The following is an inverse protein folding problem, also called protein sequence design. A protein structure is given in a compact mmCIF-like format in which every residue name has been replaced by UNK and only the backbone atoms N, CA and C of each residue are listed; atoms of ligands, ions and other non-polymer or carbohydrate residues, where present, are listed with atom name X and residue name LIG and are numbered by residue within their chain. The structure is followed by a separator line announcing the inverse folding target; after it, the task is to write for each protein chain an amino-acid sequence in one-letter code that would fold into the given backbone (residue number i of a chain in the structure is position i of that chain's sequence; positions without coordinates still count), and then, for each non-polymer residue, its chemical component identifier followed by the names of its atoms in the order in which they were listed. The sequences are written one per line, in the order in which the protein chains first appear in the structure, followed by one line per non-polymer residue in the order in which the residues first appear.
data_IF_989920255333
#
_entry.id   IF_989920255333
#
_cell.length_a   1.000
_cell.length_b   1.000
_cell.length_c   1.000
_cell.angle_alpha   90.00
_cell.angle_beta   90.00
_cell.angle_gamma   90.00
#
_symmetry.space_group_name_H-M   'P 1'
#
loop_
_entity.id
_entity.type
_entity.pdbx_description
1 polymer ?
#
# COMPACT_ATOMS: atom_id res chain seq x y z
N UNK A 1 7.03 18.24 3.75
CA UNK A 1 5.44 18.67 3.74
C UNK A 1 5.12 18.62 2.14
N UNK A 2 5.27 19.46 1.04
CA UNK A 2 5.45 19.56 0.18
C UNK A 2 5.54 17.98 -0.97
N UNK A 3 6.35 17.34 -0.77
CA UNK A 3 6.69 16.03 -1.21
C UNK A 3 5.85 15.30 -0.50
N UNK A 4 5.50 14.94 0.62
CA UNK A 4 4.58 13.52 0.72
C UNK A 4 2.92 14.08 0.44
N UNK A 5 3.10 15.10 0.24
CA UNK A 5 1.27 15.53 -0.43
C UNK A 5 1.20 15.28 -2.49
N UNK A 6 2.34 15.40 -2.29
CA UNK A 6 2.54 15.40 -4.23
C UNK A 6 2.58 13.58 -3.99
N UNK A 7 3.45 12.91 -3.46
CA UNK A 7 3.31 11.37 -3.42
C UNK A 7 2.19 10.77 -3.42
N UNK A 8 1.09 11.60 -2.28
CA UNK A 8 0.05 10.80 -1.51
C UNK A 8 -0.85 11.57 -2.63
N UNK A 9 -0.70 12.05 -3.26
CA UNK A 9 -2.02 12.53 -4.68
C UNK A 9 -1.54 12.17 -6.09
N UNK A 10 -0.26 11.56 -6.25
CA UNK A 10 0.05 10.67 -7.07
C UNK A 10 -0.31 8.91 -6.71
N UNK A 11 0.06 8.89 -5.27
CA UNK A 11 -0.49 7.56 -5.28
C UNK A 11 -1.96 6.91 -5.17
N UNK A 12 -2.75 8.16 -4.75
CA UNK A 12 -3.99 7.83 -4.50
C UNK A 12 -4.62 8.02 -6.23
N UNK A 13 -3.90 8.59 -7.20
CA UNK A 13 -4.88 8.58 -8.50
C UNK A 13 -4.37 7.30 -9.10
N UNK A 14 -3.18 6.60 -9.14
CA UNK A 14 -2.49 5.10 -9.34
C UNK A 14 -3.45 4.09 -8.54
N UNK A 15 -3.88 4.10 -7.55
CA UNK A 15 -5.21 3.21 -6.74
C UNK A 15 -6.82 3.27 -7.30
N UNK A 16 -7.00 4.62 -7.68
CA UNK A 16 -8.13 5.07 -7.95
C UNK A 16 -8.34 4.72 -9.21
N UNK A 17 -7.50 5.04 -10.27
CA UNK A 17 -7.29 4.55 -11.68
C UNK A 17 -8.36 3.65 -12.30
N UNK A 18 -8.21 2.45 -11.40
CA UNK A 18 -8.98 1.19 -11.87
C UNK A 18 -10.43 1.43 -11.84
N UNK A 19 -11.42 1.87 -10.69
CA UNK A 19 -12.73 2.28 -10.83
C UNK A 19 -13.36 3.50 -11.82
N UNK A 20 -11.85 4.19 -12.75
CA UNK A 20 -11.82 5.27 -13.71
C UNK A 20 -11.87 4.62 -15.17
N UNK A 21 -10.97 3.29 -15.01
CA UNK A 21 -11.08 2.13 -16.19
C UNK A 21 -12.17 1.97 -16.47
N UNK A 22 -12.81 1.18 -14.82
CA UNK A 22 -14.46 0.60 -15.30
C UNK A 22 -15.32 1.69 -15.85
N UNK A 23 -15.26 2.86 -15.64
CA UNK A 23 -16.49 3.99 -16.42
C UNK A 23 -16.00 3.92 -17.70
N UNK A 24 -14.67 3.60 -18.31
CA UNK A 24 -14.16 3.78 -19.73
C UNK A 24 -14.91 2.46 -20.41
N UNK A 25 -14.61 1.46 -19.61
CA UNK A 25 -15.01 0.03 -19.84
C UNK A 25 -16.44 -0.46 -19.76
N UNK A 26 -17.25 0.33 -19.03
CA UNK A 26 -18.24 -0.01 -18.90
C UNK A 26 -19.29 0.99 -20.09
N UNK A 27 -18.38 2.01 -20.14
CA UNK A 27 -18.74 2.81 -21.62
C UNK A 27 -18.83 2.22 -22.89
N UNK A 28 -17.98 1.08 -23.00
CA UNK A 28 -17.16 0.45 -24.37
C UNK A 28 -17.91 -0.07 -25.08
N UNK A 29 -18.93 -1.04 -23.99
CA UNK A 29 -20.34 -1.77 -24.47
C UNK A 29 -21.77 -0.90 -24.48
N UNK A 30 -21.44 0.11 -24.16
CA UNK A 30 -22.57 1.21 -24.68
C UNK A 30 -21.96 1.52 -25.95
N UNK A 31 -20.80 1.74 -26.19
CA UNK A 31 -20.62 1.86 -27.76
C UNK A 31 -20.13 0.44 -28.63
N UNK A 32 -20.04 -0.58 -27.84
CA UNK A 32 -20.35 -1.48 -28.78
C UNK A 32 -21.67 -2.15 -29.00
N UNK A 33 -22.88 -1.90 -28.12
CA UNK A 33 -24.62 -2.29 -28.12
C UNK A 33 -24.78 -1.36 -29.20
N UNK A 34 -24.36 -0.13 -30.12
CA UNK A 34 -24.53 0.32 -31.28
C UNK A 34 -23.75 -0.65 -32.33
N UNK A 35 -22.66 -1.09 -32.22
CA UNK A 35 -22.56 -2.41 -32.86
C UNK A 35 -23.38 -3.42 -33.16
N UNK A 36 -23.73 -3.72 -34.33
CA UNK A 36 -24.57 -5.14 -34.88
C UNK A 36 -23.62 -6.38 -34.10
N UNK A 37 -22.36 -6.62 -33.22
CA UNK A 37 -21.64 -7.54 -32.99
C UNK A 37 -22.75 -8.61 -31.57
N UNK A 38 -23.39 -7.75 -30.88
CA UNK A 38 -24.43 -8.12 -29.76
C UNK A 38 -25.97 -8.15 -30.23
N UNK A 39 -26.07 -8.86 -31.29
CA UNK A 39 -27.93 -9.36 -30.55
C UNK A 39 -27.98 -10.20 -29.18
N UNK A 40 -27.56 -9.26 -28.42
CA UNK A 40 -28.03 -9.98 -27.26
C UNK A 40 -29.24 -9.97 -26.96
N UNK A 41 -30.07 -11.45 -27.12
CA UNK A 41 -31.49 -11.31 -25.99
C UNK A 41 -31.43 -10.74 -24.64
N UNK A 42 -32.36 -9.83 -24.00
CA UNK A 42 -32.21 -9.73 -22.93
C UNK A 42 -32.07 -10.30 -21.46
N UNK A 43 -32.27 -12.19 -22.07
CA UNK A 43 -31.88 -13.18 -21.08
C UNK A 43 -30.09 -13.25 -20.40
N UNK A 44 -29.23 -12.64 -21.43
CA UNK A 44 -27.79 -12.96 -20.79
C UNK A 44 -27.62 -11.56 -19.88
N UNK A 45 -28.26 -11.03 -19.75
CA UNK A 45 -27.59 -9.54 -18.87
C UNK A 45 -27.90 -9.75 -17.51
N UNK A 46 -29.33 -10.22 -17.44
CA UNK A 46 -30.24 -10.41 -15.58
C UNK A 46 -29.39 -11.37 -14.86
N UNK A 47 -28.83 -12.98 -15.78
CA UNK A 47 -28.48 -13.50 -15.02
C UNK A 47 -26.80 -13.13 -14.46
N UNK A 48 -26.00 -12.51 -15.63
CA UNK A 48 -25.06 -11.50 -15.50
C UNK A 48 -24.71 -11.39 -14.46
N UNK A 49 -25.84 -10.24 -14.21
CA UNK A 49 -25.80 -9.25 -13.34
C UNK A 49 -26.45 -9.75 -11.49
N UNK A 50 -27.12 -10.55 -11.68
CA UNK A 50 -27.71 -11.53 -10.75
C UNK A 50 -26.20 -12.75 -10.17
N UNK A 51 -25.57 -12.99 -11.31
CA UNK A 51 -24.71 -14.02 -10.63
C UNK A 51 -23.21 -13.15 -9.93
N UNK A 52 -23.36 -11.48 -10.45
CA UNK A 52 -22.20 -10.33 -9.55
C UNK A 52 -22.79 -10.00 -8.75
N UNK A 53 -23.86 -9.63 -8.53
CA UNK A 53 -25.10 -9.17 -6.97
C UNK A 53 -24.49 -10.62 -5.92
N UNK A 54 -24.64 -11.34 -6.85
CA UNK A 54 -24.26 -12.96 -5.61
C UNK A 54 -23.11 -13.22 -5.12
N UNK A 55 -21.70 -13.18 -6.40
CA UNK A 55 -20.70 -13.03 -5.86
C UNK A 55 -20.20 -12.01 -4.97
N UNK A 56 -20.46 -10.59 -5.02
CA UNK A 56 -20.37 -9.57 -4.28
C UNK A 56 -20.57 -9.84 -2.89
N UNK A 57 -21.82 -10.34 -2.90
CA UNK A 57 -22.78 -10.76 -1.45
C UNK A 57 -21.64 -12.13 -0.85
N UNK A 58 -21.50 -12.64 -1.38
CA UNK A 58 -20.47 -13.55 -0.55
C UNK A 58 -18.98 -13.53 -0.47
N UNK A 59 -18.69 -12.66 -1.58
CA UNK A 59 -17.04 -12.44 -0.91
C UNK A 59 -17.36 -11.29 0.37
N UNK A 60 -17.82 -10.11 0.29
CA UNK A 60 -18.05 -8.99 1.61
C UNK A 60 -18.40 -10.25 2.62
N UNK A 61 -19.55 -11.00 2.28
CA UNK A 61 -19.63 -11.82 3.84
C UNK A 61 -18.21 -12.86 4.26
N UNK A 62 -17.97 -13.08 3.48
CA UNK A 62 -16.53 -13.82 3.94
C UNK A 62 -15.77 -12.78 4.42
N UNK A 63 -15.49 -11.69 3.91
CA UNK A 63 -14.32 -11.10 4.29
C UNK A 63 -14.78 -10.81 5.55
N UNK A 64 -16.23 -10.17 5.74
CA UNK A 64 -16.57 -9.71 6.81
C UNK A 64 -16.73 -10.52 8.19
N UNK A 65 -16.34 -12.01 7.90
CA UNK A 65 -16.30 -13.00 9.33
C UNK A 65 -14.90 -13.50 9.26
N UNK A 66 -14.21 -12.92 8.29
CA UNK A 66 -12.71 -13.72 8.61
C UNK A 66 -12.03 -12.26 9.38
N UNK A 67 -12.29 -11.11 9.12
CA UNK A 67 -12.14 -9.78 10.12
C UNK A 67 -12.35 -9.67 11.11
N UNK A 68 -13.84 -10.63 11.24
CA UNK A 68 -14.46 -10.49 12.69
C UNK A 68 -13.70 -11.50 13.77
N UNK A 69 -13.22 -13.09 13.23
CA UNK A 69 -12.39 -13.90 13.46
C UNK A 69 -10.58 -13.48 13.85
N UNK A 70 -10.18 -12.41 13.31
CA UNK A 70 -9.32 -11.95 13.39
C UNK A 70 -8.98 -11.44 14.58
N UNK A 71 -9.64 -10.47 14.81
CA UNK A 71 -10.51 -9.30 15.64
C UNK A 71 -10.27 -10.15 17.12
N UNK A 72 -11.34 -11.03 16.94
CA UNK A 72 -11.43 -11.87 18.12
C UNK A 72 -10.02 -12.48 18.41
N UNK A 73 -9.28 -12.45 17.80
CA UNK A 73 -7.62 -13.92 18.58
C UNK A 73 -7.12 -12.30 18.42
N UNK A 74 -7.43 -11.28 18.52
CA UNK A 74 -6.89 -9.88 18.80
C UNK A 74 -5.41 -9.76 17.62
N UNK A 75 -5.93 -9.78 16.59
CA UNK A 75 -5.08 -9.32 15.41
C UNK A 75 -5.21 -7.62 15.59
N UNK A 76 -4.13 -7.03 15.02
CA UNK A 76 -4.25 -5.96 14.95
C UNK A 76 -4.60 -5.23 13.20
N UNK A 77 -5.66 -4.40 14.04
CA UNK A 77 -5.98 -3.92 12.24
C UNK A 77 -5.24 -3.16 11.20
N UNK A 78 -4.25 -3.14 11.74
CA UNK A 78 -3.08 -2.87 10.64
C UNK A 78 -2.64 -3.75 9.71
N UNK A 79 -2.46 -4.98 10.10
CA UNK A 79 -2.18 -6.29 9.78
C UNK A 79 -3.30 -6.85 9.08
N UNK A 80 -4.92 -6.85 9.35
CA UNK A 80 -5.95 -6.84 8.44
C UNK A 80 -5.26 -6.56 7.34
N UNK A 81 -5.72 -5.25 6.98
CA UNK A 81 -5.86 -4.48 6.56
C UNK A 81 -4.92 -4.64 4.99
N UNK A 82 -3.52 -4.35 5.52
CA UNK A 82 -2.29 -5.01 4.57
C UNK A 82 -2.40 -6.09 3.86
N UNK A 83 -3.02 -7.68 4.99
CA UNK A 83 -3.31 -8.59 4.55
C UNK A 83 -4.24 -8.77 3.14
N UNK A 84 -5.51 -7.92 3.45
CA UNK A 84 -6.73 -7.76 2.66
C UNK A 84 -6.11 -7.30 1.29
N UNK A 85 -5.27 -6.02 1.10
CA UNK A 85 -5.25 -5.65 0.41
C UNK A 85 -4.15 -6.32 -0.83
N UNK A 86 -3.69 -7.57 -0.04
CA UNK A 86 -2.22 -8.11 -0.86
C UNK A 86 -3.39 -9.55 -1.29
N UNK A 87 -4.04 -9.99 -0.39
CA UNK A 87 -4.93 -10.95 -0.79
C UNK A 87 -6.14 -10.84 -1.70
N UNK A 88 -6.57 -9.37 -1.80
CA UNK A 88 -7.40 -8.84 -3.31
C UNK A 88 -6.54 -8.27 -4.02
N UNK A 89 -5.22 -8.02 -4.24
CA UNK A 89 -4.51 -7.89 -5.63
C UNK A 89 -3.86 -9.30 -6.18
N UNK A 90 -3.86 -9.98 -5.31
CA UNK A 90 -3.63 -11.41 -5.77
C UNK A 90 -4.83 -12.15 -6.22
N UNK A 91 -6.43 -11.96 -5.80
CA UNK A 91 -7.62 -12.14 -6.42
C UNK A 91 -7.64 -11.68 -8.01
N UNK A 92 -7.39 -10.26 -7.79
CA UNK A 92 -7.64 -9.49 -9.16
C UNK A 92 -6.43 -10.25 -10.43
N UNK A 93 -5.04 -10.51 -10.09
CA UNK A 93 -3.97 -11.08 -10.76
C UNK A 93 -4.75 -12.10 -11.50
N UNK A 94 -4.70 -13.07 -10.86
CA UNK A 94 -6.05 -14.26 -11.24
C UNK A 94 -7.29 -14.05 -12.33
N UNK A 95 -7.61 -13.14 -12.03
CA UNK A 95 -8.92 -12.84 -12.84
C UNK A 95 -8.68 -12.19 -13.85
N UNK A 96 -7.66 -10.93 -14.10
CA UNK A 96 -6.93 -10.29 -15.07
C UNK A 96 -5.70 -11.67 -16.13
N UNK A 97 -5.81 -13.05 -15.44
CA UNK A 97 -5.03 -13.77 -16.38
C UNK A 97 -6.06 -14.93 -16.77
N UNK A 98 -6.67 -15.31 -16.27
CA UNK A 98 -8.05 -16.03 -16.62
C UNK A 98 -7.96 -15.81 -17.98
N UNK A 99 -8.88 -14.80 -18.67
CA UNK A 99 -9.03 -14.76 -20.43
C UNK A 99 -7.81 -14.89 -21.45
N UNK A 100 -6.39 -14.44 -20.35
CA UNK A 100 -5.07 -14.64 -21.38
C UNK A 100 -4.65 -15.86 -21.41
N UNK A 101 -5.11 -17.26 -20.54
CA UNK A 101 -4.74 -18.19 -20.61
C UNK A 101 -5.41 -18.84 -21.37
N UNK A 102 -7.07 -18.48 -21.19
CA UNK A 102 -8.18 -19.23 -21.98
C UNK A 102 -7.07 -18.68 -23.62
N UNK A 103 -7.15 -17.85 -23.59
CA UNK A 103 -6.84 -17.33 -25.06
C UNK A 103 -5.61 -18.31 -25.88
N UNK A 104 -4.22 -18.43 -24.98
CA UNK A 104 -3.49 -19.68 -25.33
C UNK A 104 -3.92 -20.90 -25.38
N UNK A 105 -5.10 -21.74 -24.64
CA UNK A 105 -4.96 -23.24 -24.36
C UNK A 105 -6.18 -23.75 -25.15
N UNK A 106 -7.14 -22.87 -25.60
CA UNK A 106 -8.63 -22.82 -25.96
C UNK A 106 -8.89 -22.51 -27.28
N UNK A 107 -8.96 -23.29 -28.79
CA UNK A 107 -9.09 -22.65 -29.55
C UNK A 107 -9.58 -21.48 -29.52
N UNK A 108 -9.42 -20.35 -30.27
CA UNK A 108 -9.54 -18.64 -30.52
C UNK A 108 -11.15 -18.36 -30.86
N UNK A 109 -12.10 -18.51 -30.13
CA UNK A 109 -13.85 -18.38 -30.63
C UNK A 109 -13.68 -17.07 -29.93
N UNK A 110 -13.69 -15.71 -30.71
CA UNK A 110 -13.84 -14.19 -30.41
C UNK A 110 -15.19 -14.06 -29.47
N UNK A 111 -16.66 -14.64 -29.94
CA UNK A 111 -17.22 -14.37 -28.78
C UNK A 111 -16.81 -15.07 -27.68
N UNK A 112 -16.64 -16.06 -27.36
CA UNK A 112 -16.81 -16.89 -26.17
C UNK A 112 -15.34 -16.09 -25.14
N UNK A 113 -14.31 -16.11 -25.98
CA UNK A 113 -12.91 -14.66 -25.00
C UNK A 113 -13.64 -14.02 -25.12
N UNK A 114 -14.13 -13.27 -25.65
CA UNK A 114 -14.83 -11.60 -25.21
C UNK A 114 -16.02 -11.40 -24.31
N UNK A 115 -16.97 -12.89 -24.04
CA UNK A 115 -17.48 -13.20 -22.82
C UNK A 115 -17.01 -13.51 -21.30
N UNK A 116 -16.15 -14.49 -21.87
CA UNK A 116 -15.24 -14.41 -20.74
C UNK A 116 -14.17 -13.70 -19.67
N UNK A 117 -13.45 -12.69 -20.67
CA UNK A 117 -12.96 -11.10 -20.74
C UNK A 117 -14.01 -10.81 -20.20
N UNK A 118 -14.81 -10.22 -20.28
CA UNK A 118 -15.91 -9.58 -19.96
C UNK A 118 -16.27 -9.68 -17.91
N UNK A 119 -16.81 -10.97 -18.00
CA UNK A 119 -16.83 -11.86 -16.83
C UNK A 119 -15.74 -11.26 -15.71
N UNK A 120 -14.50 -11.91 -16.50
CA UNK A 120 -13.29 -11.75 -15.26
C UNK A 120 -13.18 -10.41 -15.47
N UNK A 121 -13.29 -9.05 -16.81
CA UNK A 121 -13.42 -8.00 -15.80
C UNK A 121 -13.97 -7.08 -14.59
N UNK A 122 -15.05 -7.78 -14.83
CA UNK A 122 -15.78 -7.38 -13.48
C UNK A 122 -16.08 -7.59 -12.04
N UNK A 123 -15.67 -9.14 -12.63
CA UNK A 123 -14.96 -9.97 -11.36
C UNK A 123 -13.92 -9.12 -10.35
N UNK A 124 -12.84 -9.09 -11.49
CA UNK A 124 -11.64 -8.27 -10.92
C UNK A 124 -11.56 -6.81 -9.87
N UNK A 125 -12.34 -6.14 -11.24
CA UNK A 125 -13.31 -4.70 -10.78
C UNK A 125 -13.43 -4.67 -9.85
N UNK A 126 -14.36 -5.17 -8.65
CA UNK A 126 -15.69 -5.63 -7.73
C UNK A 126 -14.62 -6.09 -6.65
N UNK A 127 -13.73 -6.88 -6.80
CA UNK A 127 -12.90 -7.60 -5.74
C UNK A 127 -11.96 -5.87 -5.52
N UNK A 128 -11.34 -5.55 -6.24
CA UNK A 128 -10.51 -4.09 -6.59
C UNK A 128 -11.08 -3.57 -5.53
N UNK A 129 -12.42 -3.25 -5.56
CA UNK A 129 -13.12 -2.07 -4.95
C UNK A 129 -13.11 -2.27 -3.28
N UNK A 130 -13.54 -3.62 -3.10
CA UNK A 130 -14.08 -4.50 -2.02
C UNK A 130 -12.67 -4.62 -0.98
N UNK A 131 -11.87 -4.50 -1.50
CA UNK A 131 -10.32 -5.34 -1.27
C UNK A 131 -8.83 -4.31 -1.38
N UNK A 132 -9.28 -3.24 -2.20
CA UNK A 132 -7.46 -2.47 -2.34
C UNK A 132 -8.58 -0.99 -1.93
N UNK A 133 -9.29 -0.69 -2.89
CA UNK A 133 -9.85 0.96 -2.89
C UNK A 133 -10.30 1.13 -1.20
N UNK A 134 -11.39 0.62 -1.01
CA UNK A 134 -11.77 1.18 0.40
C UNK A 134 -10.44 1.02 1.47
N UNK A 135 -9.51 -0.20 1.69
CA UNK A 135 -8.84 -0.21 2.89
C UNK A 135 -7.43 0.53 2.78
N UNK A 136 -6.98 1.12 1.38
CA UNK A 136 -6.16 1.86 0.78
C UNK A 136 -6.23 3.24 1.66
N UNK A 137 -7.83 3.42 1.16
CA UNK A 137 -7.77 5.03 1.81
C UNK A 137 -7.21 5.25 3.40
N UNK A 138 -7.25 3.84 4.34
CA UNK A 138 -6.63 3.82 5.73
C UNK A 138 -5.14 4.11 6.03
N UNK A 139 -4.19 3.38 4.98
CA UNK A 139 -3.01 3.16 5.23
C UNK A 139 -2.53 4.44 4.47
N UNK A 140 -0.91 4.47 4.84
CA UNK A 140 0.12 5.66 4.52
C UNK A 140 1.38 4.53 3.92
N UNK A 141 2.20 5.15 3.13
CA UNK A 141 3.67 4.11 2.64
C UNK A 141 4.40 5.62 3.52
N UNK A 142 5.41 4.55 4.29
CA UNK A 142 6.34 5.64 5.32
C UNK A 142 7.72 5.31 4.48
N UNK A 143 8.05 4.42 3.67
CA UNK A 143 9.29 4.00 2.93
C UNK A 143 9.10 3.00 1.89
N UNK A 144 9.96 2.61 0.73
CA UNK A 144 9.88 2.04 -0.40
C UNK A 144 11.31 2.41 -1.67
N UNK A 145 11.60 1.17 -1.60
CA UNK A 145 12.57 1.36 -2.75
C UNK A 145 12.70 0.56 -3.77
N UNK A 146 12.63 2.49 -4.78
CA UNK A 146 11.90 2.57 -5.53
C UNK A 146 12.96 1.56 -7.01
N UNK A 147 14.34 2.15 -6.68
CA UNK A 147 15.40 1.19 -7.99
C UNK A 147 14.73 -0.19 -7.71
N UNK A 148 14.50 -0.92 -6.97
CA UNK A 148 14.64 -2.55 -6.94
C UNK A 148 12.65 -2.66 -7.54
N UNK A 149 12.01 -1.61 -7.38
CA UNK A 149 10.83 -2.03 -8.00
C UNK A 149 10.79 -1.39 -9.85
N UNK A 150 11.51 -0.66 -9.58
CA UNK A 150 11.72 0.10 -10.87
C UNK A 150 12.51 -1.56 -12.02
N UNK A 151 13.01 -2.04 -11.49
CA UNK A 151 14.06 -3.05 -12.53
C UNK A 151 12.84 -4.65 -12.33
N UNK A 152 12.13 -4.82 -11.44
CA UNK A 152 10.59 -6.05 -11.51
C UNK A 152 9.65 -5.81 -12.20
N UNK A 153 9.34 -3.98 -12.03
CA UNK A 153 7.70 -3.78 -13.12
C UNK A 153 8.57 -3.70 -14.63
N UNK A 154 10.06 -3.09 -14.86
CA UNK A 154 10.30 -3.70 -16.30
C UNK A 154 11.02 -5.00 -16.95
N UNK A 155 10.74 -5.61 -15.86
CA UNK A 155 11.09 -7.07 -16.44
C UNK A 155 9.76 -8.18 -16.42
N UNK A 156 8.39 -7.26 -15.91
CA UNK A 156 7.29 -7.79 -16.14
C UNK A 156 6.61 -7.16 -17.30
N UNK A 157 6.88 -5.92 -17.55
CA UNK A 157 6.19 -5.34 -18.96
C UNK A 157 6.93 -5.79 -19.94
N UNK A 158 8.38 -6.23 -19.92
CA UNK A 158 8.91 -6.95 -21.23
C UNK A 158 8.32 -8.36 -21.45
N UNK A 159 8.11 -9.07 -20.39
CA UNK A 159 7.53 -10.30 -20.60
C UNK A 159 5.89 -10.51 -20.72
N UNK A 160 5.00 -9.16 -20.26
CA UNK A 160 3.73 -9.26 -20.87
C UNK A 160 3.73 -8.93 -22.62
N UNK A 161 4.94 -7.49 -22.59
CA UNK A 161 4.72 -7.38 -24.14
C UNK A 161 4.70 -8.44 -24.92
N UNK A 162 6.15 -9.42 -24.55
CA UNK A 162 6.40 -10.59 -25.41
C UNK A 162 4.82 -11.31 -25.92
N UNK A 163 4.78 -11.73 -24.23
CA UNK A 163 3.22 -12.85 -24.48
C UNK A 163 2.32 -11.97 -25.51
N UNK A 164 1.84 -11.01 -25.54
CA UNK A 164 0.88 -9.72 -25.98
C UNK A 164 1.03 -9.88 -27.63
N UNK A 165 2.60 -9.80 -27.89
CA UNK A 165 3.15 -10.29 -29.59
C UNK A 165 2.34 -11.49 -29.83
N UNK A 166 2.74 -12.22 -29.27
CA UNK A 166 2.46 -13.95 -29.26
C UNK A 166 0.75 -14.03 -29.79
N UNK A 167 0.23 -13.39 -28.42
CA UNK A 167 -1.35 -13.77 -28.60
C UNK A 167 -2.35 -12.83 -29.86
N UNK A 168 -1.71 -11.60 -29.91
CA UNK A 168 -2.04 -10.80 -31.45
C UNK A 168 -1.45 -11.67 -32.68
N UNK A 169 -0.40 -12.29 -32.69
CA UNK A 169 0.05 -13.16 -34.18
C UNK A 169 -1.19 -14.58 -33.49
N UNK A 170 -1.31 -15.08 -33.14
CA UNK A 170 -2.32 -16.05 -32.81
C UNK A 170 -3.76 -15.76 -33.67
N UNK A 171 -4.35 -14.64 -33.39
CA UNK A 171 -5.22 -14.08 -33.67
C UNK A 171 -5.68 -13.88 -35.38
N UNK A 172 -4.41 -14.20 -35.88
CA UNK A 172 -4.92 -13.59 -37.36
C UNK A 172 -5.13 -14.78 -38.13
N UNK A 173 -5.29 -16.54 -37.67
CA UNK A 173 -6.37 -17.04 -38.02
C UNK A 173 -7.84 -17.11 -38.10
N UNK A 174 -8.61 -16.34 -37.34
CA UNK A 174 -9.50 -15.16 -37.52
C UNK A 174 -10.12 -15.13 -38.69
N UNK A 175 -11.45 -15.60 -38.77
CA UNK A 175 -12.26 -15.61 -40.50
C UNK A 175 -12.57 -13.92 -40.58
N UNK A 176 -12.14 -12.85 -39.99
CA UNK A 176 -13.21 -11.56 -40.02
C UNK A 176 -12.04 -10.39 -39.07
N UNK A 177 -12.01 -9.60 -39.84
CA UNK A 177 -11.13 -8.63 -39.67
C UNK A 177 -11.46 -7.81 -38.79
N UNK A 178 -12.72 -7.15 -38.40
CA UNK A 178 -13.30 -6.52 -36.85
C UNK A 178 -13.08 -7.04 -35.93
N UNK A 179 -13.31 -8.73 -36.20
CA UNK A 179 -13.62 -9.37 -34.35
C UNK A 179 -11.57 -9.91 -34.28
N UNK A 180 -10.64 -9.70 -35.51
CA UNK A 180 -9.65 -9.72 -34.91
C UNK A 180 -9.05 -8.16 -34.30
N UNK A 181 -9.61 -7.28 -34.35
CA UNK A 181 -9.25 -6.22 -34.04
C UNK A 181 -9.82 -6.03 -32.71
N UNK A 182 -10.78 -6.43 -32.38
CA UNK A 182 -11.20 -6.42 -31.34
C UNK A 182 -10.91 -7.43 -30.13
N UNK A 183 -10.64 -8.81 -30.37
CA UNK A 183 -10.10 -9.44 -30.26
C UNK A 183 -8.25 -9.23 -29.86
N UNK A 184 -7.69 -8.16 -30.59
CA UNK A 184 -6.17 -7.79 -29.45
C UNK A 184 -6.41 -6.54 -28.91
N UNK A 185 -6.92 -5.80 -29.36
CA UNK A 185 -7.65 -4.49 -28.15
C UNK A 185 -7.93 -5.11 -26.70
N UNK A 186 -8.45 -6.26 -26.64
CA UNK A 186 -8.16 -7.05 -25.30
C UNK A 186 -7.21 -7.56 -24.43
N UNK A 187 -6.58 -7.88 -25.56
CA UNK A 187 -5.46 -8.73 -25.16
C UNK A 187 -4.78 -7.78 -25.03
N UNK A 188 -4.07 -6.88 -25.53
CA UNK A 188 -3.29 -5.85 -25.20
C UNK A 188 -3.83 -5.47 -23.69
N UNK A 189 -5.38 -4.58 -23.07
CA UNK A 189 -5.94 -4.20 -22.37
C UNK A 189 -5.57 -5.00 -21.34
N UNK A 190 -6.12 -6.51 -21.24
CA UNK A 190 -5.60 -7.37 -19.78
C UNK A 190 -3.95 -7.69 -19.48
N UNK A 191 -3.24 -8.15 -20.65
CA UNK A 191 -1.80 -7.72 -20.19
C UNK A 191 -0.98 -6.24 -19.55
N UNK A 192 -1.66 -5.02 -20.13
CA UNK A 192 -1.12 -4.28 -19.56
C UNK A 192 -1.64 -3.93 -18.60
N UNK A 193 -3.37 -4.12 -17.61
CA UNK A 193 -4.27 -4.33 -16.61
C UNK A 193 -2.93 -5.34 -15.69
N UNK A 194 -2.91 -6.21 -16.08
CA UNK A 194 -2.26 -7.82 -15.10
C UNK A 194 -1.05 -7.18 -14.87
N UNK A 195 -0.55 -6.18 -15.37
CA UNK A 195 1.32 -5.93 -15.19
C UNK A 195 1.00 -5.07 -14.43
N UNK A 196 0.42 -3.87 -14.76
CA UNK A 196 0.07 -2.51 -13.54
C UNK A 196 -0.53 -3.50 -11.95
N UNK A 197 -1.23 -3.95 -11.75
CA UNK A 197 -1.48 -5.25 -10.44
C UNK A 197 -0.10 -5.45 -10.09
N UNK A 198 0.38 -6.35 -10.74
CA UNK A 198 1.49 -7.43 -10.51
C UNK A 198 2.38 -6.35 -9.93
N UNK A 199 2.65 -5.48 -10.73
CA UNK A 199 3.76 -4.07 -9.97
C UNK A 199 2.96 -3.39 -8.98
N UNK A 200 2.14 -2.87 -8.09
CA UNK A 200 1.09 -2.63 -6.97
C UNK A 200 1.43 -3.81 -6.43
N UNK A 201 1.25 -5.19 -6.78
CA UNK A 201 1.54 -6.24 -5.33
C UNK A 201 2.81 -5.95 -4.95
N UNK A 202 4.43 -6.12 -5.72
CA UNK A 202 5.73 -6.35 -5.70
C UNK A 202 6.07 -4.66 -4.68
N UNK A 203 5.39 -3.64 -5.22
CA UNK A 203 5.32 -2.60 -3.90
C UNK A 203 5.15 -2.68 -2.92
N UNK A 204 3.68 -3.39 -2.62
CA UNK A 204 3.31 -3.52 -1.57
C UNK A 204 4.58 -4.76 -0.47
N UNK A 205 4.81 -5.29 -1.16
CA UNK A 205 6.14 -6.36 -0.74
C UNK A 205 7.06 -5.62 0.18
N UNK A 206 7.52 -5.20 -0.53
CA UNK A 206 8.91 -4.08 -0.78
C UNK A 206 8.84 -3.03 0.30
N UNK A 207 7.09 -2.21 0.19
CA UNK A 207 7.17 -0.91 1.22
C UNK A 207 6.87 -1.36 2.43
N UNK A 208 7.25 -0.13 3.56
CA UNK A 208 6.40 -0.45 4.91
C UNK A 208 5.12 0.48 5.04
N UNK A 209 4.48 -0.13 5.38
CA UNK A 209 2.86 -0.09 5.33
C UNK A 209 3.02 0.94 6.86
N UNK A 210 2.43 2.22 6.79
CA UNK A 210 1.77 2.62 8.63
C UNK A 210 0.03 3.03 8.38
N UNK A 211 -0.47 3.01 9.23
CA UNK A 211 -2.08 3.42 9.43
C UNK A 211 -2.05 4.86 9.94
N UNK A 212 -3.27 5.09 9.03
CA UNK A 212 -3.46 6.81 8.68
C UNK A 212 -4.16 7.35 10.08
N UNK A 213 -4.98 6.59 10.94
CA UNK A 213 -6.12 6.91 11.97
C UNK A 213 -5.11 6.62 13.23
N UNK A 214 -3.69 6.47 13.12
CA UNK A 214 -2.74 6.86 14.39
C UNK A 214 -2.45 8.23 14.25
N UNK A 215 -1.84 9.06 12.89
CA UNK A 215 -2.09 10.35 12.49
C UNK A 215 -3.20 11.39 12.97
N UNK A 216 -4.04 10.47 12.32
CA UNK A 216 -5.59 11.73 12.55
C UNK A 216 -6.08 12.03 14.29
N UNK A 217 -5.86 11.23 15.04
CA UNK A 217 -6.32 10.95 16.45
C UNK A 217 -5.17 12.18 16.51
N UNK A 218 -3.89 12.03 16.76
CA UNK A 218 -2.84 12.68 17.31
C UNK A 218 -2.93 13.90 16.77
N UNK A 219 -3.25 14.96 15.79
CA UNK A 219 -3.88 16.20 15.58
C UNK A 219 -5.19 16.55 16.18
N UNK A 220 -6.02 15.96 16.33
CA UNK A 220 -7.19 16.07 16.95
C UNK A 220 -7.11 16.90 18.41
N UNK A 221 -6.34 16.19 19.05
CA UNK A 221 -5.74 16.39 20.35
C UNK A 221 -5.07 17.62 20.96
N UNK A 222 -4.08 18.25 20.11
CA UNK A 222 -3.75 19.09 19.98
C UNK A 222 -4.48 20.67 20.46
N UNK A 223 -5.91 20.52 19.85
CA UNK A 223 -6.52 22.09 19.06
C UNK A 223 -7.87 22.14 20.17
N UNK A 224 -8.13 21.01 21.01
CA UNK A 224 -8.96 21.26 22.28
C UNK A 224 -8.47 20.92 23.45
N UNK A 225 -8.85 22.12 24.56
CA UNK A 225 -8.19 22.85 25.63
C UNK A 225 -9.44 21.53 26.76
N UNK A 226 -9.12 21.14 27.51
CA UNK A 226 -9.74 21.04 29.20
C UNK A 226 -10.46 19.25 29.60
N UNK A 227 -10.12 18.73 30.18
CA UNK A 227 -11.02 17.89 31.38
C UNK A 227 -10.28 16.90 31.34
N UNK A 228 -9.85 16.45 32.30
CA UNK A 228 -9.04 15.10 32.28
C UNK A 228 -9.79 14.43 33.52
N UNK A 229 -10.03 12.97 33.34
CA UNK A 229 -10.45 12.03 34.19
C UNK A 229 -9.18 10.53 33.95
N UNK A 230 -9.32 10.13 35.25
CA UNK A 230 -8.01 9.27 35.59
C UNK A 230 -7.82 7.58 34.94
N UNK A 231 -8.71 7.47 34.29
CA UNK A 231 -9.76 6.12 34.04
C UNK A 231 -8.09 6.34 32.47
N UNK A 232 -8.17 7.07 31.87
CA UNK A 232 -7.15 7.45 30.53
C UNK A 232 -5.95 7.05 30.55
N UNK A 233 -5.36 7.23 32.13
CA UNK A 233 -3.96 7.43 32.40
C UNK A 233 -3.16 6.50 31.60
N UNK A 234 -3.38 5.24 31.84
CA UNK A 234 -2.76 3.89 31.46
C UNK A 234 -2.69 3.63 30.23
N UNK A 235 -3.80 4.22 29.17
CA UNK A 235 -3.57 4.06 28.08
C UNK A 235 -2.66 5.04 26.94
N UNK A 236 -2.68 6.40 27.60
CA UNK A 236 -2.19 7.76 27.44
C UNK A 236 -0.44 7.11 28.15
N UNK A 237 0.04 6.36 28.91
CA UNK A 237 1.14 5.90 29.23
C UNK A 237 1.74 4.89 27.80
N UNK A 238 1.17 3.78 27.08
CA UNK A 238 1.40 3.03 26.25
C UNK A 238 1.93 3.90 24.96
N UNK A 239 0.50 4.60 24.62
CA UNK A 239 1.40 5.76 23.27
C UNK A 239 2.27 6.36 23.85
N UNK A 240 2.98 7.30 25.12
CA UNK A 240 4.06 8.06 25.17
C UNK A 240 4.81 7.34 25.48
N UNK A 241 4.85 5.68 25.61
CA UNK A 241 6.43 5.32 25.61
C UNK A 241 7.02 5.01 24.05
N UNK A 242 6.18 5.01 23.01
CA UNK A 242 6.24 5.06 21.34
C UNK A 242 7.49 6.08 21.17
N UNK A 243 7.00 7.02 21.74
CA UNK A 243 8.08 8.35 21.14
C UNK A 243 9.08 8.29 21.76
N UNK A 244 9.32 7.69 22.88
CA UNK A 244 10.71 7.64 23.98
C UNK A 244 11.62 6.55 23.66
N UNK A 245 11.03 6.46 22.32
CA UNK A 245 12.15 5.02 21.97
C UNK A 245 13.26 5.84 20.56
N UNK A 246 14.83 4.83 20.69
CA UNK A 246 15.54 5.31 19.46
C UNK A 246 14.95 4.43 18.06
N UNK A 247 14.72 5.27 17.19
CA UNK A 247 14.07 4.97 16.13
C UNK A 247 15.44 3.98 15.14
N UNK A 248 16.41 3.86 15.69
CA UNK A 248 17.34 3.07 15.04
C UNK A 248 17.60 1.88 15.74
N UNK A 249 17.46 2.03 17.24
CA UNK A 249 18.01 0.84 18.01
C UNK A 249 16.73 -0.30 18.63
N UNK A 250 15.29 1.00 18.32
CA UNK A 250 13.99 0.29 18.90
C UNK A 250 14.36 0.40 20.25
N UNK A 251 15.12 1.05 21.31
CA UNK A 251 15.61 1.09 23.01
C UNK A 251 14.64 2.11 23.10
N UNK A 252 13.86 2.38 24.40
CA UNK A 252 13.58 3.56 25.36
C UNK A 252 15.17 4.16 25.60
N UNK A 253 14.35 6.03 25.10
CA UNK A 253 15.83 6.53 25.60
C UNK A 253 16.01 6.43 27.24
N UNK A 254 17.29 7.01 27.72
CA UNK A 254 16.84 7.30 29.43
C UNK A 254 17.94 7.76 29.74
N UNK A 255 17.82 8.68 30.88
CA UNK A 255 18.58 9.41 30.88
C UNK A 255 19.94 8.62 31.76
N UNK A 256 19.78 7.81 32.96
CA UNK A 256 20.41 7.17 33.69
C UNK A 256 21.68 6.22 32.93
N UNK A 257 21.38 5.67 31.64
CA UNK A 257 21.85 4.95 30.78
C UNK A 257 22.46 5.77 29.90
N UNK A 258 23.83 5.66 29.81
CA UNK A 258 24.28 6.53 28.79
C UNK A 258 24.67 5.94 27.31
N UNK A 259 24.00 4.85 27.28
CA UNK A 259 24.10 4.05 25.76
C UNK A 259 22.39 5.16 25.06
N UNK A 260 21.38 4.99 25.87
CA UNK A 260 20.22 5.01 25.53
C UNK A 260 20.12 6.67 25.72
N UNK A 261 20.60 7.50 26.42
CA UNK A 261 20.98 8.69 26.20
C UNK A 261 20.59 9.59 24.82
N UNK A 262 19.61 10.40 24.75
CA UNK A 262 18.42 11.17 23.63
C UNK A 262 20.20 12.27 23.22
N UNK A 263 20.43 12.54 21.98
CA UNK A 263 21.24 13.47 21.31
C UNK A 263 20.52 13.53 20.00
N UNK A 264 20.84 15.27 20.02
CA UNK A 264 20.36 15.89 18.71
C UNK A 264 21.55 16.27 18.08
N UNK A 265 21.42 16.14 16.23
CA UNK A 265 22.20 16.26 15.85
C UNK A 265 21.94 16.99 15.16
N UNK A 266 23.24 17.82 15.36
CA UNK A 266 22.87 19.75 15.18
C UNK A 266 23.11 20.22 13.56
N UNK A 267 23.49 19.23 12.90
CA UNK A 267 22.64 19.18 11.49
C UNK A 267 21.10 19.83 10.93
N UNK A 268 20.19 18.75 12.02
CA UNK A 268 18.95 18.48 11.19
C UNK A 268 17.96 18.98 12.32
N UNK A 269 18.61 18.23 13.42
CA UNK A 269 17.79 18.36 14.94
C UNK A 269 17.16 16.93 15.27
N UNK A 270 16.92 16.28 14.79
CA UNK A 270 16.90 14.79 14.85
C UNK A 270 17.49 14.43 15.85
N UNK A 271 17.03 13.23 16.37
CA UNK A 271 17.02 12.99 17.79
C UNK A 271 17.50 11.30 17.90
N UNK A 272 18.69 10.87 18.29
CA UNK A 272 19.30 9.52 18.51
C UNK A 272 19.78 8.94 19.91
N UNK A 273 19.73 7.89 19.96
CA UNK A 273 20.44 7.54 21.17
C UNK A 273 22.32 7.75 21.08
N UNK A 274 23.07 7.84 21.79
CA UNK A 274 24.22 7.65 22.26
C UNK A 274 24.96 6.89 21.61
N UNK A 275 24.55 5.94 22.01
CA UNK A 275 24.91 4.36 21.52
C UNK A 275 25.31 4.36 19.70
N UNK A 276 23.77 4.39 19.15
CA UNK A 276 23.90 4.90 17.96
C UNK A 276 24.37 6.25 16.76
N UNK A 277 24.55 6.46 17.50
CA UNK A 277 25.13 8.28 17.07
C UNK A 277 26.42 7.72 17.11
N UNK A 278 27.36 7.33 17.85
CA UNK A 278 28.97 6.21 17.92
C UNK A 278 28.88 5.30 16.71
N UNK A 279 28.14 4.29 16.81
CA UNK A 279 27.56 3.63 15.69
C UNK A 279 27.75 4.14 14.42
N UNK A 280 26.79 5.22 13.76
CA UNK A 280 26.91 5.92 12.82
C UNK A 280 28.25 6.41 12.36
N UNK A 281 28.87 7.64 13.47
CA UNK A 281 30.51 7.61 13.58
C UNK A 281 31.09 6.75 13.09
N UNK A 282 31.42 5.73 13.59
CA UNK A 282 32.27 4.57 13.82
C UNK A 282 32.21 4.53 11.48
N UNK A 283 31.00 4.43 10.84
CA UNK A 283 30.91 4.02 9.56
C UNK A 283 31.36 5.28 8.77
N UNK A 284 31.67 6.66 9.29
CA UNK A 284 31.92 7.78 8.45
C UNK A 284 34.36 8.03 8.90
N UNK A 285 34.84 8.14 7.63
CA UNK A 285 36.03 7.84 8.06
C UNK A 285 36.45 9.71 7.69
N UNK A 286 35.20 10.45 8.06
CA UNK A 286 34.92 11.95 8.40
C UNK A 286 34.88 12.47 9.26
N UNK A 287 34.87 13.42 9.55
CA UNK A 287 34.94 14.73 10.40
C UNK A 287 33.18 14.73 11.01
N UNK A 288 32.46 14.12 10.43
CA UNK A 288 31.01 14.02 10.20
C UNK A 288 30.36 12.97 10.77
N UNK A 289 28.71 12.69 11.75
CA UNK A 289 27.83 12.27 11.47
C UNK A 289 26.47 12.02 10.67
N UNK A 290 26.56 11.39 9.86
CA UNK A 290 25.35 11.76 8.96
C UNK A 290 24.27 10.83 9.76
N UNK A 291 22.76 12.01 9.23
CA UNK A 291 21.55 11.62 9.88
C UNK A 291 20.70 10.25 8.76
N UNK A 292 20.68 9.47 9.65
CA UNK A 292 19.76 8.45 9.57
C UNK A 292 18.20 8.63 8.77
N UNK A 293 17.51 9.89 8.88
CA UNK A 293 16.41 10.22 8.38
C UNK A 293 16.09 11.39 7.67
N UNK A 294 16.88 11.75 7.42
CA UNK A 294 17.74 13.25 6.37
C UNK A 294 18.62 12.87 5.85
N UNK A 295 19.18 13.44 4.85
CA UNK A 295 20.44 13.94 4.15
C UNK A 295 21.33 14.64 4.38
N UNK A 296 21.40 15.41 5.75
CA UNK A 296 21.74 16.42 6.16
C UNK A 296 22.82 15.55 7.63
N UNK A 297 24.34 16.37 6.90
CA UNK A 297 25.23 16.07 7.94
C UNK A 297 25.18 16.44 9.08
N UNK A 298 25.85 16.37 10.72
CA UNK A 298 26.31 17.10 11.38
C UNK A 298 27.95 16.84 11.29
N UNK A 299 28.41 18.19 11.42
CA UNK A 299 29.94 18.49 11.41
C UNK A 299 30.16 18.45 13.00
N UNK A 300 31.07 17.71 13.40
CA UNK A 300 32.20 17.70 15.02
C UNK A 300 32.82 18.55 15.43
N UNK A 301 33.38 19.17 13.98
CA UNK A 301 34.55 20.24 14.64
C UNK A 301 35.66 19.51 15.36
N UNK A 302 36.20 18.53 15.57
CA UNK A 302 36.91 18.07 16.59
C UNK A 302 36.59 17.50 17.95
N UNK A 303 35.24 18.13 18.05
CA UNK A 303 34.58 17.14 19.10
C UNK A 303 34.20 15.95 19.06
N UNK A 304 34.44 15.33 20.48
CA UNK A 304 33.69 13.56 20.50
C UNK A 304 32.38 13.74 20.23
N UNK A 305 31.92 12.55 19.79
CA UNK A 305 30.82 12.22 20.05
C UNK A 305 29.14 12.91 21.28
N UNK A 306 30.54 12.59 22.10
CA UNK A 306 29.73 12.94 23.38
C UNK A 306 28.96 14.34 23.97
N UNK A 307 29.96 15.32 23.00
CA UNK A 307 29.46 16.66 23.42
C UNK A 307 28.33 16.97 22.70
N UNK A 308 27.56 16.20 21.51
CA UNK A 308 26.51 16.54 21.27
C UNK A 308 25.28 16.83 22.71
N UNK A 309 24.37 17.83 21.55
CA UNK A 309 23.79 18.45 23.08
C UNK A 309 23.01 17.27 23.58
N UNK A 310 21.99 17.24 24.53
CA UNK A 310 21.11 16.37 24.99
C UNK A 310 19.56 16.57 24.76
N UNK A 311 18.94 15.69 24.47
CA UNK A 311 17.37 16.27 23.93
C UNK A 311 16.99 16.36 25.38
N UNK A 312 16.93 18.00 25.88
CA UNK A 312 16.25 17.81 27.19
C UNK A 312 14.75 18.15 27.41
N UNK A 313 14.19 17.94 25.84
CA UNK A 313 11.99 17.44 26.42
C UNK A 313 12.38 16.34 26.82
N UNK A 314 12.79 15.26 25.73
CA UNK A 314 12.74 14.14 25.62
C UNK A 314 13.14 13.60 27.16
N UNK A 315 14.18 13.91 27.76
CA UNK A 315 14.91 13.61 29.20
C UNK A 315 13.53 13.96 30.26
N UNK A 316 13.12 15.43 30.07
CA UNK A 316 12.03 15.99 31.26
C UNK A 316 10.88 14.81 30.78
N UNK A 317 10.49 14.87 29.58
CA UNK A 317 9.20 13.72 29.54
C UNK A 317 9.08 12.53 30.13
N UNK A 318 10.83 11.66 29.74
CA UNK A 318 10.64 10.41 30.76
C UNK A 318 10.99 10.38 32.58
N UNK A 319 11.15 11.85 32.97
CA UNK A 319 10.95 12.25 34.18
C UNK A 319 9.91 12.34 34.78
N UNK A 320 8.97 12.87 34.07
CA UNK A 320 7.54 12.82 34.48
C UNK A 320 6.58 11.92 34.22
N UNK A 321 7.26 10.90 33.54
CA UNK A 321 6.78 9.00 33.78
C UNK A 321 7.05 8.83 34.50
N UNK A 322 8.17 8.49 35.15
CA UNK A 322 8.80 7.65 36.16
C UNK A 322 8.57 8.46 37.23
N UNK A 323 8.08 9.26 37.55
CA UNK A 323 6.92 10.08 38.79
C UNK A 323 6.16 9.86 38.82
N UNK A 324 5.12 9.85 37.72
CA UNK A 324 3.38 9.20 37.68
C UNK A 324 3.55 7.69 37.82
N UNK A 325 4.43 6.96 37.93
CA UNK A 325 5.20 5.49 38.11
C UNK A 325 5.21 5.06 39.59
N UNK A 326 5.79 5.93 40.18
CA UNK A 326 6.21 6.11 41.30
C UNK A 326 5.22 6.81 42.43
N UNK A 327 4.00 7.38 42.06
CA UNK A 327 2.78 7.26 42.55
C UNK A 327 1.83 6.67 42.76
N UNK A 328 1.94 6.09 42.27
CA UNK A 328 0.58 4.69 41.80
C UNK A 328 1.39 3.65 42.37
N UNK A 329 2.37 2.93 42.89
CA UNK A 329 2.56 2.44 43.79
C UNK A 329 2.53 2.49 45.53
#
# INVERSE_FOLDING_TARGET
MADDDSIEGLFQFVFIYRPFCLLLLLVFPFIAYESEVFNFEWISIQPTLFSVLLMIEIIFEAKQRIEKYDLKNGAKRSRIYERNIKYGLVAVIICDNIPIICAVFVPFHTHLFLYVAYLFTISGTLISVIFVVWEFSFLNVNSWNGTLLFKRSACLISFYLILLVYLCQSTENTRHPRDRASANVFILAYGMLSSITISKLLFLFDSKVVWKSQYRRYIKEDDSEVGMNSVDLMSIKMARCDELVCQICLRNYNEKTKGNLPKILTGCGHTVCQHCVRKLKRKTHFDCIPCPFCTVDTKLNGRSVDSLPKNYAIIGMIRKLEQTENTQK
#
